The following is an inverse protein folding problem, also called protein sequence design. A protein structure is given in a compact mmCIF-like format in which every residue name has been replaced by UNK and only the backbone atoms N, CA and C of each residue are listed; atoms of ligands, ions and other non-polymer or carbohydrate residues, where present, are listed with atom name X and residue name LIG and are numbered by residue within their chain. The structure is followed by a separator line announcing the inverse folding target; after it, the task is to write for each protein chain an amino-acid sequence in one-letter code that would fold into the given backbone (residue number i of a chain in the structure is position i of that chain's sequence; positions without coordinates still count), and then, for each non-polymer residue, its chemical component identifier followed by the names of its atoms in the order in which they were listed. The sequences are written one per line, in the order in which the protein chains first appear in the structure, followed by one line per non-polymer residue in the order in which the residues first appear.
data_IF_686905531533
#
_entry.id   IF_686905531533
#
_cell.length_a   1.000
_cell.length_b   1.000
_cell.length_c   1.000
_cell.angle_alpha   90.00
_cell.angle_beta   90.00
_cell.angle_gamma   90.00
#
_symmetry.space_group_name_H-M   'P 1'
#
loop_
_entity.id
_entity.type
_entity.pdbx_description
1 polymer ?
#
# COMPACT_ATOMS: atom_id res chain seq x y z
N UNK A 1 2.76 -11.34 -13.17
CA UNK A 1 3.35 -11.11 -14.59
C UNK A 1 4.23 -10.31 -13.82
N UNK A 2 4.72 -9.83 -12.98
CA UNK A 2 5.71 -8.74 -12.84
C UNK A 2 7.33 -9.55 -12.82
N UNK A 3 7.45 -10.95 -13.07
CA UNK A 3 8.86 -11.44 -13.07
C UNK A 3 9.03 -11.64 -14.04
N UNK A 4 7.94 -11.58 -16.03
CA UNK A 4 8.21 -11.94 -16.88
C UNK A 4 9.19 -10.80 -17.39
N UNK A 5 8.69 -9.31 -16.92
CA UNK A 5 8.93 -8.30 -17.15
C UNK A 5 10.32 -7.20 -16.99
N UNK A 6 10.60 -8.53 -16.13
CA UNK A 6 11.65 -8.10 -15.05
C UNK A 6 13.08 -8.62 -16.03
N UNK A 7 12.46 -9.82 -16.21
CA UNK A 7 13.53 -11.13 -17.29
C UNK A 7 14.11 -10.02 -18.81
N UNK A 8 12.68 -9.17 -19.61
CA UNK A 8 13.08 -8.71 -20.61
C UNK A 8 14.00 -7.62 -20.64
N UNK A 9 13.72 -6.72 -19.36
CA UNK A 9 14.89 -5.74 -19.26
C UNK A 9 16.28 -6.04 -19.32
N UNK A 10 16.46 -7.01 -18.92
CA UNK A 10 18.04 -6.97 -18.47
C UNK A 10 18.69 -7.96 -19.80
N UNK A 11 17.85 -8.02 -20.79
CA UNK A 11 17.90 -8.85 -22.08
C UNK A 11 18.65 -8.02 -23.56
N UNK A 12 18.23 -6.55 -23.07
CA UNK A 12 18.20 -5.94 -24.84
C UNK A 12 19.17 -4.28 -24.42
N UNK A 13 20.62 -4.64 -24.10
CA UNK A 13 21.67 -3.67 -23.95
C UNK A 13 21.92 -3.28 -25.16
N UNK A 14 22.01 -3.67 -26.89
CA UNK A 14 22.45 -3.23 -27.52
C UNK A 14 21.68 -3.22 -28.66
N UNK A 15 20.70 -1.96 -28.58
CA UNK A 15 19.56 -1.37 -29.84
C UNK A 15 18.66 -0.25 -29.62
N UNK A 16 19.66 0.90 -29.33
CA UNK A 16 18.89 2.04 -29.27
C UNK A 16 17.79 2.34 -29.46
N UNK A 17 17.21 1.98 -30.77
CA UNK A 17 15.85 2.46 -31.34
C UNK A 17 15.22 1.64 -30.71
N UNK A 18 15.21 0.51 -30.29
CA UNK A 18 14.44 -0.38 -29.35
C UNK A 18 14.48 -0.01 -28.20
N UNK A 19 15.46 0.42 -27.07
CA UNK A 19 15.46 1.24 -25.91
C UNK A 19 14.28 2.32 -25.76
N UNK A 20 14.49 3.24 -27.11
CA UNK A 20 13.33 4.19 -26.63
C UNK A 20 12.16 3.79 -26.87
N UNK A 21 11.81 2.88 -27.63
CA UNK A 21 10.68 2.23 -28.03
C UNK A 21 9.94 1.74 -26.67
N UNK A 22 10.80 0.68 -26.23
CA UNK A 22 10.46 0.02 -24.83
C UNK A 22 10.32 1.23 -23.74
N UNK A 23 11.46 2.46 -23.48
CA UNK A 23 11.42 2.86 -22.62
C UNK A 23 10.00 3.77 -22.74
N UNK A 24 9.59 3.93 -23.73
CA UNK A 24 8.03 4.88 -24.32
C UNK A 24 7.21 3.95 -23.67
N UNK A 25 6.74 2.45 -23.86
CA UNK A 25 6.12 1.58 -23.77
C UNK A 25 6.14 1.62 -22.35
N UNK A 26 6.99 1.60 -21.82
CA UNK A 26 6.90 1.33 -20.31
C UNK A 26 6.59 3.01 -19.47
N UNK A 27 7.06 4.01 -19.87
CA UNK A 27 6.46 5.09 -19.33
C UNK A 27 5.07 5.25 -19.84
N UNK A 28 4.59 4.94 -21.22
CA UNK A 28 2.85 4.54 -21.03
C UNK A 28 2.33 3.60 -20.19
N UNK A 29 2.88 2.63 -19.94
CA UNK A 29 2.06 2.10 -18.94
C UNK A 29 2.29 2.12 -17.60
N UNK A 30 3.39 3.31 -17.18
CA UNK A 30 3.57 3.71 -16.03
C UNK A 30 2.70 4.82 -15.50
N UNK A 31 2.15 5.43 -16.79
CA UNK A 31 1.46 7.07 -16.58
C UNK A 31 -0.11 6.31 -16.62
N UNK A 32 -0.51 5.44 -17.29
CA UNK A 32 -1.57 4.60 -17.85
C UNK A 32 -2.28 4.12 -16.12
N UNK A 33 -1.33 3.85 -15.78
CA UNK A 33 -1.57 2.95 -14.40
C UNK A 33 -1.55 4.21 -13.01
N UNK A 34 -2.93 4.67 -13.20
CA UNK A 34 -3.58 5.86 -12.41
C UNK A 34 -2.53 5.42 -10.41
N UNK A 35 -1.85 5.59 -10.02
CA UNK A 35 -2.16 5.56 -8.55
C UNK A 35 -3.10 5.32 -7.83
N UNK A 36 -3.77 4.09 -8.08
CA UNK A 36 -4.91 3.58 -6.87
C UNK A 36 -4.69 3.98 -5.58
N UNK A 37 -5.44 4.97 -4.92
CA UNK A 37 -5.48 5.17 -3.37
C UNK A 37 -5.87 3.64 -2.98
N UNK A 38 -4.27 3.18 -2.73
CA UNK A 38 -4.67 1.43 -2.22
C UNK A 38 -5.22 1.65 -0.79
N UNK A 39 -5.02 2.42 -0.26
CA UNK A 39 -5.64 2.78 1.88
C UNK A 39 -6.94 3.69 1.62
N UNK A 40 -7.61 2.88 2.08
CA UNK A 40 -9.08 3.50 2.47
C UNK A 40 -8.83 4.82 3.03
N UNK A 41 -9.73 5.73 3.50
CA UNK A 41 -9.89 6.97 3.99
C UNK A 41 -8.87 6.94 5.50
N UNK A 42 -9.56 5.84 6.44
CA UNK A 42 -8.97 5.83 7.16
C UNK A 42 -7.72 5.30 7.63
N UNK A 43 -7.25 4.87 6.70
CA UNK A 43 -5.95 4.61 6.83
C UNK A 43 -4.79 5.29 6.47
N UNK A 44 -5.24 6.53 5.37
CA UNK A 44 -4.48 7.69 5.03
C UNK A 44 -4.43 8.03 6.60
N UNK A 45 -5.65 8.52 7.15
CA UNK A 45 -5.79 9.72 7.93
C UNK A 45 -4.65 8.84 9.10
N UNK A 46 -4.66 7.63 9.44
CA UNK A 46 -4.21 6.71 10.65
C UNK A 46 -2.20 7.24 10.11
N UNK A 47 -1.81 6.97 8.76
CA UNK A 47 -0.54 7.55 8.25
C UNK A 47 -0.25 8.86 8.61
N UNK A 48 -0.93 9.81 8.34
CA UNK A 48 -1.06 11.36 8.94
C UNK A 48 -0.85 11.59 10.18
N UNK A 49 -1.62 10.31 10.91
CA UNK A 49 -1.59 10.78 12.71
C UNK A 49 -0.12 10.08 12.68
N UNK A 50 0.51 9.46 12.51
CA UNK A 50 1.87 8.60 12.85
C UNK A 50 2.62 9.04 12.28
N UNK A 51 2.73 10.11 11.00
CA UNK A 51 4.02 10.89 10.55
C UNK A 51 3.25 12.53 11.54
N UNK A 52 2.88 12.60 12.09
CA UNK A 52 2.21 13.60 13.21
C UNK A 52 2.71 13.73 14.74
N UNK A 53 3.89 12.19 14.72
CA UNK A 53 3.56 11.51 16.14
C UNK A 53 2.82 11.12 16.76
N UNK A 54 1.71 11.33 16.60
CA UNK A 54 0.12 11.14 17.48
C UNK A 54 0.03 9.36 17.46
N UNK A 55 -0.33 8.71 18.75
CA UNK A 55 -0.16 7.32 18.82
C UNK A 55 -1.46 6.85 18.00
N UNK A 56 -1.22 5.97 17.38
CA UNK A 56 -2.42 5.14 16.20
C UNK A 56 -2.09 3.48 17.06
N UNK A 57 -3.22 2.78 16.88
CA UNK A 57 -3.10 1.58 17.31
C UNK A 57 -3.39 0.67 16.11
N UNK A 58 -2.61 -0.27 15.90
CA UNK A 58 -2.25 -1.10 14.29
C UNK A 58 -2.89 -2.47 14.50
N UNK A 59 -3.93 -3.31 14.32
CA UNK A 59 -3.98 -4.75 14.75
C UNK A 59 -4.32 -5.73 13.87
N UNK A 60 -3.95 -6.49 13.65
CA UNK A 60 -4.17 -7.38 12.85
C UNK A 60 -5.63 -7.67 12.87
N UNK A 61 -6.35 -7.94 11.71
CA UNK A 61 -7.86 -8.50 11.49
C UNK A 61 -7.75 -10.01 11.71
N UNK A 62 -9.03 -10.72 11.63
CA UNK A 62 -9.24 -11.81 11.59
C UNK A 62 -8.98 -12.29 10.30
N UNK A 63 -9.43 -11.07 9.38
CA UNK A 63 -9.47 -12.09 7.63
C UNK A 63 -8.30 -11.60 7.43
N UNK A 64 -7.30 -12.74 6.93
CA UNK A 64 -6.21 -12.62 6.22
C UNK A 64 -4.82 -11.48 6.27
N UNK A 65 -5.38 -10.63 5.72
CA UNK A 65 -5.32 -9.21 5.14
C UNK A 65 -5.15 -8.19 5.83
N UNK A 66 -6.23 -8.18 6.09
CA UNK A 66 -7.30 -6.98 7.26
C UNK A 66 -6.28 -6.25 8.05
N UNK A 67 -6.25 -5.37 7.88
CA UNK A 67 -5.70 -4.60 9.61
C UNK A 67 -6.53 -3.02 9.83
N UNK A 68 -7.34 -3.86 11.39
CA UNK A 68 -7.80 -2.30 12.14
C UNK A 68 -6.88 -1.27 12.54
N UNK A 69 -7.51 -0.37 12.07
CA UNK A 69 -6.74 1.15 12.68
C UNK A 69 -7.32 1.91 13.71
N UNK A 70 -7.31 2.07 14.89
CA UNK A 70 -7.63 2.60 15.83
C UNK A 70 -7.12 3.35 16.50
N UNK A 71 -7.42 4.77 16.47
CA UNK A 71 -7.31 5.85 17.61
C UNK A 71 -7.15 5.17 18.63
N UNK A 72 -6.25 5.57 19.90
CA UNK A 72 -6.29 5.26 21.33
C UNK A 72 -7.64 5.26 22.46
N UNK A 73 -8.56 6.23 22.28
CA UNK A 73 -10.15 6.26 22.18
C UNK A 73 -10.40 5.18 22.38
N UNK A 74 -10.50 4.79 21.01
CA UNK A 74 -11.35 3.40 20.38
C UNK A 74 -10.78 2.38 20.69
N UNK A 75 -9.54 2.52 20.72
CA UNK A 75 -8.53 1.06 21.20
C UNK A 75 -8.99 0.81 22.65
N UNK A 76 -9.36 1.75 23.43
CA UNK A 76 -9.39 1.31 25.16
C UNK A 76 -11.69 1.58 25.40
N UNK A 77 -11.79 1.88 24.63
CA UNK A 77 -13.50 1.59 24.06
C UNK A 77 -13.42 0.13 23.89
N UNK A 78 -13.09 -0.44 22.60
CA UNK A 78 -13.68 -1.55 22.42
C UNK A 78 -12.29 -2.71 23.30
N UNK A 79 -11.50 -2.24 23.99
CA UNK A 79 -10.72 -3.68 24.87
C UNK A 79 -11.36 -3.37 26.02
N UNK A 80 -12.13 -2.30 26.31
CA UNK A 80 -13.19 -2.50 27.88
C UNK A 80 -14.55 -3.38 27.66
N UNK A 81 -14.89 -3.22 26.06
CA UNK A 81 -16.16 -4.04 25.43
C UNK A 81 -15.59 -4.91 26.09
N UNK A 82 -14.43 -5.75 25.04
CA UNK A 82 -13.98 -7.30 25.03
C UNK A 82 -13.86 -7.82 26.93
N UNK A 83 -13.17 -6.99 27.57
CA UNK A 83 -13.23 -7.07 29.02
C UNK A 83 -14.52 -7.39 29.64
N UNK A 84 -15.49 -6.99 29.74
CA UNK A 84 -16.79 -6.81 30.17
C UNK A 84 -17.99 -7.65 29.49
N UNK A 85 -17.88 -8.19 28.73
CA UNK A 85 -18.53 -9.00 27.91
C UNK A 85 -18.51 -10.78 28.39
N UNK A 86 -18.06 -10.88 29.65
CA UNK A 86 -17.98 -12.02 30.32
C UNK A 86 -19.31 -12.25 31.07
#
# INVERSE_FOLDING_TARGET
MIAAAKLVIIGTKGMEQTTSLIRHQISSLLLAHQPCEVFPKVERDALRAIEAGRDVFILPAEKRHSVVVLDRTNYLQNAKNVLEDR
#
